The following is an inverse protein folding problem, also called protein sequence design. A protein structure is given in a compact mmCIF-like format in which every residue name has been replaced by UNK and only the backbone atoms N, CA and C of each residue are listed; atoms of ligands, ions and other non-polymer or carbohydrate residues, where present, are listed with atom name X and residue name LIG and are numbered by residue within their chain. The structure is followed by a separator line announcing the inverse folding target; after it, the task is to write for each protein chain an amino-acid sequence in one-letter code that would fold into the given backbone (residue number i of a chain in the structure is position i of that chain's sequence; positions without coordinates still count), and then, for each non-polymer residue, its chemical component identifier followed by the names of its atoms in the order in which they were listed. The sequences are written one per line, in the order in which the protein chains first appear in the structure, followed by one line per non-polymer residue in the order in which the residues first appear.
data_IF_027389927530
#
_entry.id   IF_027389927530
#
_cell.length_a   1.000
_cell.length_b   1.000
_cell.length_c   1.000
_cell.angle_alpha   90.00
_cell.angle_beta   90.00
_cell.angle_gamma   90.00
#
_symmetry.space_group_name_H-M   'P 1'
#
loop_
_entity.id
_entity.type
_entity.pdbx_description
1 polymer ?
#
# COMPACT_ATOMS: atom_id res chain seq x y z
N UNK A 1 3.30 30.30 44.22
CA UNK A 1 3.61 28.73 44.49
C UNK A 1 2.46 27.77 44.07
N UNK A 2 2.37 27.54 43.15
CA UNK A 2 1.13 26.60 42.26
C UNK A 2 0.75 25.50 42.68
N UNK A 3 -0.20 25.06 43.79
CA UNK A 3 -0.13 24.15 43.96
C UNK A 3 -1.52 22.94 42.76
N UNK A 4 -0.42 21.95 42.26
CA UNK A 4 -1.08 21.49 41.34
C UNK A 4 -2.02 20.02 42.29
N UNK A 5 -3.02 20.45 42.14
CA UNK A 5 -3.72 19.02 42.58
C UNK A 5 -3.90 17.67 42.09
N UNK A 6 -3.82 16.73 42.76
CA UNK A 6 -3.16 15.75 42.07
C UNK A 6 -4.41 15.07 41.32
N UNK A 7 -4.19 14.42 40.49
CA UNK A 7 -5.22 13.88 39.36
C UNK A 7 -6.23 13.10 39.76
N UNK A 8 -7.16 13.12 39.62
CA UNK A 8 -8.50 12.47 40.49
C UNK A 8 -8.42 11.25 39.50
N UNK A 9 -9.06 10.64 40.45
CA UNK A 9 -9.79 9.27 39.60
C UNK A 9 -10.63 9.01 38.64
N UNK A 10 -11.48 10.39 39.13
CA UNK A 10 -12.63 10.78 38.27
C UNK A 10 -12.03 11.24 36.37
N UNK A 11 -10.59 11.98 36.48
CA UNK A 11 -10.32 12.91 35.69
C UNK A 11 -9.79 11.37 34.85
N UNK A 12 -9.04 10.52 35.16
CA UNK A 12 -8.43 9.12 34.19
C UNK A 12 -9.90 8.74 33.72
N UNK A 13 -11.07 8.48 34.04
CA UNK A 13 -12.17 7.71 33.73
C UNK A 13 -12.75 8.89 32.59
N UNK A 14 -12.72 10.25 32.60
CA UNK A 14 -12.72 10.78 31.85
C UNK A 14 -12.33 10.90 30.11
N UNK A 15 -11.03 10.65 30.84
CA UNK A 15 -9.45 11.02 29.63
C UNK A 15 -10.02 9.51 28.96
N UNK A 16 -10.40 8.41 30.16
CA UNK A 16 -10.78 6.74 29.24
C UNK A 16 -11.88 6.63 27.93
N UNK A 17 -13.06 7.83 28.40
CA UNK A 17 -13.95 7.77 27.83
C UNK A 17 -13.93 8.57 26.51
N UNK A 18 -13.38 9.51 26.79
CA UNK A 18 -12.90 10.49 25.66
C UNK A 18 -12.42 9.39 24.62
N UNK A 19 -11.39 8.85 25.29
CA UNK A 19 -10.32 8.01 24.27
C UNK A 19 -11.54 6.66 23.48
N UNK A 20 -12.01 6.15 24.46
CA UNK A 20 -13.07 5.08 23.76
C UNK A 20 -14.26 5.88 22.71
N UNK A 21 -14.60 6.97 23.32
CA UNK A 21 -15.37 7.76 22.13
C UNK A 21 -14.95 8.15 20.71
N UNK A 22 -13.80 8.63 20.93
CA UNK A 22 -13.07 9.28 19.97
C UNK A 22 -12.35 7.83 18.86
N UNK A 23 -12.45 6.82 19.45
CA UNK A 23 -12.05 5.04 18.78
C UNK A 23 -13.56 4.94 18.21
N UNK A 24 -14.77 5.28 18.97
CA UNK A 24 -15.94 4.33 18.34
C UNK A 24 -16.20 5.51 17.44
N UNK A 25 -15.91 6.90 17.62
CA UNK A 25 -15.78 7.53 15.73
C UNK A 25 -15.45 7.10 15.00
N UNK A 26 -13.87 6.90 15.51
CA UNK A 26 -12.85 6.37 13.70
C UNK A 26 -13.68 4.83 13.56
N UNK A 27 -14.38 4.21 14.18
CA UNK A 27 -14.09 3.12 13.59
C UNK A 27 -15.53 3.20 12.59
N UNK A 28 -16.55 4.09 13.26
CA UNK A 28 -17.80 4.30 12.48
C UNK A 28 -17.46 5.17 10.98
N UNK A 29 -16.59 6.19 11.21
CA UNK A 29 -16.10 7.12 9.87
C UNK A 29 -15.65 6.15 9.07
N UNK A 30 -14.66 5.08 9.44
CA UNK A 30 -13.93 3.97 8.74
C UNK A 30 -15.11 2.92 8.01
N UNK A 31 -15.81 2.19 8.71
CA UNK A 31 -17.18 1.42 8.16
C UNK A 31 -18.15 2.29 7.20
N UNK A 32 -18.32 3.93 7.15
CA UNK A 32 -19.36 3.88 6.62
C UNK A 32 -18.46 4.36 4.99
N UNK A 33 -16.72 4.96 5.43
CA UNK A 33 -16.52 5.08 4.25
C UNK A 33 -15.97 3.60 3.18
N UNK A 34 -15.95 2.42 3.96
CA UNK A 34 -16.43 0.95 3.47
C UNK A 34 -17.40 0.66 2.07
N UNK A 35 -17.97 1.25 3.43
CA UNK A 35 -19.70 0.64 2.79
C UNK A 35 -20.27 1.73 1.56
N UNK A 36 -19.61 3.08 1.29
CA UNK A 36 -19.68 4.31 0.61
C UNK A 36 -18.90 3.56 -0.67
N UNK A 37 -17.55 2.88 -0.34
CA UNK A 37 -16.51 2.81 -1.68
C UNK A 37 -17.52 1.26 -2.21
N UNK A 38 -18.10 0.62 -1.52
CA UNK A 38 -19.15 -1.02 -1.78
C UNK A 38 -20.38 -0.49 -2.61
N UNK A 39 -20.99 0.43 -2.72
CA UNK A 39 -21.85 0.90 -3.11
C UNK A 39 -21.44 1.96 -4.82
N UNK A 40 -20.78 2.25 -4.77
CA UNK A 40 -20.03 2.99 -6.21
C UNK A 40 -20.16 1.83 -6.95
N UNK A 41 -20.39 2.05 -8.37
CA UNK A 41 -20.18 1.69 -9.40
C UNK A 41 -18.91 1.00 -10.11
N UNK A 42 -17.93 -0.28 -10.42
CA UNK A 42 -17.01 -0.57 -10.16
C UNK A 42 -16.30 0.25 -11.76
N UNK A 43 -15.20 0.50 -11.44
CA UNK A 43 -14.32 1.24 -12.70
C UNK A 43 -14.73 0.53 -14.34
N UNK A 44 -14.06 1.19 -15.28
CA UNK A 44 -14.23 0.32 -16.28
C UNK A 44 -12.71 -0.14 -17.10
N UNK A 45 -12.87 -0.95 -17.50
CA UNK A 45 -11.54 -2.31 -17.21
C UNK A 45 -10.69 -1.65 -17.96
N UNK A 46 -10.95 -0.63 -18.75
CA UNK A 46 -9.40 0.10 -19.34
C UNK A 46 -9.01 1.60 -17.90
N UNK A 47 -9.82 1.67 -17.23
CA UNK A 47 -9.36 2.97 -16.57
C UNK A 47 -8.04 2.40 -15.66
N UNK A 48 -7.00 3.29 -15.23
CA UNK A 48 -6.08 2.86 -14.46
C UNK A 48 -6.90 3.39 -12.53
N UNK A 49 -6.56 2.15 -12.28
CA UNK A 49 -6.92 1.85 -10.23
C UNK A 49 -6.50 3.14 -9.60
N UNK A 50 -5.11 3.23 -10.13
CA UNK A 50 -4.24 3.98 -9.20
C UNK A 50 -4.67 5.36 -9.55
N UNK A 51 -5.42 5.86 -10.70
CA UNK A 51 -5.34 7.29 -10.84
C UNK A 51 -7.29 7.38 -9.93
N UNK A 52 -7.67 6.58 -10.36
CA UNK A 52 -9.03 6.57 -9.94
C UNK A 52 -9.01 6.91 -8.63
N UNK A 53 -8.38 5.97 -7.33
CA UNK A 53 -8.40 5.83 -6.11
C UNK A 53 -7.52 7.40 -5.74
N UNK A 54 -6.65 7.91 -6.60
CA UNK A 54 -5.80 9.78 -6.47
C UNK A 54 -6.73 10.12 -6.72
N UNK A 55 -8.15 10.09 -7.46
CA UNK A 55 -8.81 11.44 -7.75
C UNK A 55 -9.94 11.34 -6.47
N UNK A 56 -9.86 10.27 -5.41
CA UNK A 56 -11.23 10.01 -4.35
C UNK A 56 -10.49 10.10 -3.65
N UNK A 57 -9.18 10.42 -3.37
CA UNK A 57 -7.88 10.74 -2.05
C UNK A 57 -9.12 11.49 -0.96
N UNK A 58 -9.95 12.71 -1.17
CA UNK A 58 -10.66 13.54 -0.45
C UNK A 58 -11.73 12.56 0.04
N UNK A 59 -12.51 12.23 -0.57
CA UNK A 59 -13.60 10.81 -0.35
C UNK A 59 -13.39 9.47 0.40
N UNK A 60 -12.26 9.22 0.16
CA UNK A 60 -11.88 7.71 0.79
C UNK A 60 -10.06 8.35 1.26
N UNK A 61 -9.96 9.36 2.34
CA UNK A 61 -8.63 9.47 2.98
C UNK A 61 -8.07 7.90 3.47
N UNK A 62 -8.78 7.19 4.41
CA UNK A 62 -8.01 5.72 4.91
C UNK A 62 -8.20 4.78 3.49
N UNK A 63 -9.35 4.47 3.05
CA UNK A 63 -9.11 3.23 1.77
C UNK A 63 -8.17 3.17 0.99
N UNK A 64 -8.06 4.90 0.13
CA UNK A 64 -7.19 4.68 -0.52
C UNK A 64 -5.73 5.00 -0.27
N UNK A 65 -5.21 4.88 0.86
CA UNK A 65 -3.83 4.42 1.86
C UNK A 65 -3.49 3.06 1.45
N UNK A 66 -4.73 2.52 1.94
CA UNK A 66 -4.56 0.73 1.50
C UNK A 66 -4.47 0.92 0.30
N UNK A 67 -5.59 0.60 -0.71
CA UNK A 67 -5.62 0.74 -1.60
C UNK A 67 -4.50 1.05 -2.46
N UNK A 68 -4.07 1.92 -2.66
CA UNK A 68 -2.52 1.76 -2.84
C UNK A 68 -1.42 1.09 -2.52
N UNK A 69 -1.27 0.85 -1.55
CA UNK A 69 -0.44 -0.04 -1.01
C UNK A 69 -0.96 -1.71 -1.85
N UNK A 70 -2.08 -2.17 -1.84
CA UNK A 70 -2.50 -3.58 -1.81
C UNK A 70 -2.00 -3.80 -3.61
N UNK A 71 -2.62 -1.85 -4.40
CA UNK A 71 -2.05 -2.36 -5.81
C UNK A 71 -1.11 -2.48 -6.22
N UNK A 72 -0.19 -1.73 -5.40
CA UNK A 72 1.37 -1.37 -5.66
C UNK A 72 2.00 -2.70 -5.67
N UNK A 73 0.78 -3.73 -4.63
CA UNK A 73 1.79 -5.21 -4.87
C UNK A 73 1.32 -5.84 -5.45
N UNK A 74 -0.17 -5.74 -6.40
CA UNK A 74 0.00 -6.75 -7.19
C UNK A 74 0.64 -6.07 -8.25
N UNK A 75 0.49 -4.97 -8.60
CA UNK A 75 1.18 -4.21 -9.99
C UNK A 75 2.88 -5.16 -10.17
N UNK A 76 3.30 -4.84 -8.98
CA UNK A 76 4.72 -5.71 -8.59
C UNK A 76 4.82 -7.03 -8.55
N UNK A 77 3.69 -8.03 -8.70
CA UNK A 77 3.99 -9.51 -8.85
C UNK A 77 3.92 -9.62 -10.13
N UNK A 78 3.50 -9.10 -11.10
CA UNK A 78 3.65 -9.76 -12.03
C UNK A 78 3.96 -9.50 -13.08
N UNK A 79 5.18 -8.09 -13.25
CA UNK A 79 7.19 -8.13 -13.70
C UNK A 79 7.52 -9.03 -12.52
N UNK A 80 7.52 -8.86 -11.20
CA UNK A 80 8.09 -9.77 -10.44
C UNK A 80 8.50 -11.29 -11.22
N UNK A 81 7.28 -11.92 -11.77
CA UNK A 81 7.08 -13.03 -12.14
C UNK A 81 7.59 -13.72 -13.06
N UNK A 82 7.27 -12.29 -14.00
CA UNK A 82 8.17 -12.30 -15.43
C UNK A 82 9.75 -12.48 -15.17
N UNK A 83 10.42 -11.54 -14.85
CA UNK A 83 11.47 -11.21 -14.37
C UNK A 83 12.53 -12.56 -13.86
N UNK A 84 11.42 -13.07 -12.68
CA UNK A 84 11.96 -14.51 -12.28
C UNK A 84 12.20 -15.66 -12.89
N UNK A 85 10.44 -15.88 -14.03
CA UNK A 85 10.87 -16.92 -15.01
C UNK A 85 11.76 -16.23 -15.63
N UNK A 86 12.34 -15.47 -16.56
CA UNK A 86 12.89 -15.10 -17.50
C UNK A 86 15.05 -15.51 -17.01
N UNK A 87 14.74 -14.79 -15.14
CA UNK A 87 15.85 -15.28 -14.48
C UNK A 87 16.17 -16.82 -14.49
N UNK A 88 15.26 -17.38 -14.26
CA UNK A 88 15.43 -19.16 -14.43
C UNK A 88 15.54 -19.66 -15.50
N UNK A 89 15.05 -19.28 -16.31
CA UNK A 89 16.00 -19.63 -18.07
C UNK A 89 16.95 -19.29 -17.86
N UNK A 90 17.57 -18.40 -17.38
CA UNK A 90 18.89 -17.97 -17.63
C UNK A 90 20.04 -19.01 -16.63
N UNK A 91 19.77 -18.43 -15.55
CA UNK A 91 20.32 -19.55 -14.52
C UNK A 91 19.88 -21.29 -14.70
N UNK A 92 19.09 -21.82 -15.13
CA UNK A 92 18.73 -23.40 -15.68
C UNK A 92 19.70 -23.80 -16.89
N UNK A 93 19.16 -23.00 -17.91
CA UNK A 93 20.02 -23.15 -19.46
C UNK A 93 21.52 -23.27 -19.02
N UNK A 94 22.12 -22.43 -18.65
CA UNK A 94 23.58 -22.77 -18.55
C UNK A 94 24.64 -22.75 -17.39
N UNK A 95 24.26 -24.14 -17.40
CA UNK A 95 25.53 -24.69 -16.46
C UNK A 95 26.85 -23.93 -16.50
N UNK A 96 26.65 -22.37 -16.49
CA UNK A 96 28.04 -21.79 -15.65
C UNK A 96 28.05 -21.27 -15.18
N UNK A 97 28.79 -20.84 -13.73
CA UNK A 97 29.15 -20.62 -12.66
C UNK A 97 28.83 -18.57 -12.68
N UNK A 98 28.20 -18.42 -12.73
CA UNK A 98 27.03 -17.20 -12.36
C UNK A 98 26.88 -16.98 -10.56
N UNK A 99 27.75 -15.93 -10.07
CA UNK A 99 27.20 -15.96 -9.31
C UNK A 99 25.95 -15.29 -8.47
N UNK A 100 25.37 -15.60 -7.26
CA UNK A 100 24.60 -15.37 -7.33
C UNK A 100 24.06 -13.67 -7.11
N UNK A 101 25.08 -13.06 -6.94
CA UNK A 101 25.83 -11.57 -7.01
C UNK A 101 25.57 -11.26 -8.33
N UNK A 102 25.74 -11.84 -9.83
CA UNK A 102 25.99 -11.39 -10.95
C UNK A 102 24.52 -11.34 -11.66
N UNK A 103 24.13 -12.84 -11.02
CA UNK A 103 22.42 -12.37 -11.64
C UNK A 103 21.64 -11.84 -11.40
N UNK A 104 21.71 -11.04 -9.89
CA UNK A 104 20.70 -10.24 -9.61
C UNK A 104 21.29 -8.75 -9.60
N UNK A 105 22.75 -8.49 -10.18
CA UNK A 105 22.63 -7.19 -10.76
C UNK A 105 21.86 -7.14 -12.12
N UNK A 106 22.00 -8.85 -13.28
CA UNK A 106 21.36 -8.70 -14.52
C UNK A 106 20.23 -8.44 -14.31
N UNK A 107 19.66 -9.23 -12.96
CA UNK A 107 17.94 -9.02 -13.00
C UNK A 107 17.70 -7.37 -12.96
N UNK A 108 18.42 -6.71 -11.94
CA UNK A 108 18.56 -5.29 -11.25
C UNK A 108 18.27 -4.24 -13.24
N UNK A 109 19.51 -4.76 -13.40
CA UNK A 109 19.67 -3.78 -14.87
C UNK A 109 18.78 -4.06 -16.12
N UNK A 110 18.20 -5.30 -16.09
CA UNK A 110 17.28 -5.71 -17.43
C UNK A 110 16.13 -4.99 -17.11
N UNK A 111 15.61 -4.81 -15.38
CA UNK A 111 14.28 -4.58 -14.77
C UNK A 111 14.46 -2.59 -15.64
N UNK A 112 15.53 -2.21 -14.85
CA UNK A 112 15.98 -0.58 -15.24
C UNK A 112 15.92 -0.35 -16.40
N UNK A 113 16.34 -1.01 -17.64
CA UNK A 113 16.44 -0.89 -19.10
C UNK A 113 14.97 -0.63 -19.23
N UNK A 114 14.01 -1.26 -18.87
CA UNK A 114 12.54 -0.84 -19.32
C UNK A 114 11.84 0.03 -18.73
N UNK A 115 12.32 0.47 -17.86
CA UNK A 115 11.76 1.74 -17.82
C UNK A 115 12.29 2.99 -18.10
N UNK A 116 13.86 2.49 -18.75
CA UNK A 116 14.68 4.04 -19.47
C UNK A 116 14.43 3.95 -20.75
N UNK A 117 14.38 2.88 -21.44
CA UNK A 117 13.68 2.39 -22.58
C UNK A 117 12.69 3.37 -23.19
N UNK A 118 11.33 3.44 -22.31
CA UNK A 118 10.04 4.55 -21.98
C UNK A 118 10.28 5.81 -21.87
N UNK A 119 11.22 6.24 -21.74
CA UNK A 119 11.51 7.69 -21.50
C UNK A 119 12.78 8.39 -22.67
N UNK A 120 13.10 7.57 -23.67
CA UNK A 120 13.06 8.26 -24.80
C UNK A 120 12.71 7.92 -25.91
#
# INVERSE_FOLDING_TARGET
SSSERPKSIFDRLDENRAIANQSALICAGSRHEVESYLTEPTIGRHEDPLQWWKARQDRYPRLSILARKALCIIVNSVPCERIFSKMGLIITDRRQRLSHRKAGLLGFIAQNLQILSDEI
#
